data_IF_690479008015
#
_entry.id   IF_690479008015
#
_cell.length_a   1.000
_cell.length_b   1.000
_cell.length_c   1.000
_cell.angle_alpha   90.00
_cell.angle_beta   90.00
_cell.angle_gamma   90.00
#
_symmetry.space_group_name_H-M   'P 1'
#
loop_
_entity.id
_entity.type
_entity.pdbx_description
1 polymer ?
#
# COMPACT_ATOMS: atom_id res chain seq x y z
N UNK A 1 -33.71 -71.40 8.53
CA UNK A 1 -33.66 -70.05 8.00
C UNK A 1 -34.39 -69.12 8.77
N UNK A 2 -33.73 -67.74 8.88
CA UNK A 2 -33.09 -67.02 7.86
C UNK A 2 -32.65 -65.77 8.99
N UNK A 3 -32.13 -65.07 9.41
CA UNK A 3 -31.51 -64.06 9.99
C UNK A 3 -30.54 -63.58 8.86
N UNK A 4 -30.85 -62.63 8.14
CA UNK A 4 -29.71 -61.19 7.31
C UNK A 4 -30.38 -59.88 7.52
N UNK A 5 -29.27 -59.49 8.50
CA UNK A 5 -28.46 -58.01 7.16
C UNK A 5 -29.75 -56.64 6.87
N UNK A 6 -29.60 -55.95 7.92
CA UNK A 6 -29.90 -54.41 7.50
C UNK A 6 -29.82 -53.09 7.93
N UNK A 7 -28.85 -53.69 9.03
CA UNK A 7 -27.96 -52.81 9.88
C UNK A 7 -26.78 -52.17 9.31
N UNK A 8 -25.77 -52.81 8.18
CA UNK A 8 -24.58 -52.22 7.83
C UNK A 8 -24.71 -51.55 6.78
N UNK A 9 -26.05 -51.11 5.70
CA UNK A 9 -26.28 -50.39 4.72
C UNK A 9 -26.62 -49.15 4.92
N UNK A 10 -26.32 -47.93 6.60
CA UNK A 10 -26.84 -46.58 6.82
C UNK A 10 -25.98 -46.31 6.88
N UNK A 11 -24.66 -47.13 7.92
CA UNK A 11 -23.20 -46.44 8.14
C UNK A 11 -22.40 -46.52 7.38
N UNK A 12 -22.53 -47.32 5.84
CA UNK A 12 -21.71 -47.04 5.10
C UNK A 12 -22.20 -46.00 3.63
N UNK A 13 -23.46 -45.88 4.13
CA UNK A 13 -23.93 -44.53 3.05
C UNK A 13 -23.03 -42.98 3.26
N UNK A 14 -23.64 -42.96 5.26
CA UNK A 14 -23.45 -41.77 5.82
C UNK A 14 -21.91 -41.25 5.70
N UNK A 15 -20.69 -42.55 5.73
CA UNK A 15 -19.30 -42.41 5.88
C UNK A 15 -19.24 -41.94 3.84
N UNK A 16 -19.58 -42.80 3.14
CA UNK A 16 -19.48 -42.76 1.48
C UNK A 16 -19.96 -40.88 1.04
N UNK A 17 -21.03 -40.17 1.86
CA UNK A 17 -21.42 -39.21 1.78
C UNK A 17 -20.63 -37.98 2.14
N UNK A 18 -20.17 -38.29 3.84
CA UNK A 18 -19.16 -37.44 4.28
C UNK A 18 -17.61 -37.54 3.71
N UNK A 19 -17.22 -38.62 2.97
CA UNK A 19 -15.83 -38.72 1.93
C UNK A 19 -16.17 -37.94 0.66
N UNK A 20 -17.19 -37.82 0.56
CA UNK A 20 -17.49 -37.51 -1.29
C UNK A 20 -17.52 -35.32 -0.89
N UNK A 21 -18.31 -35.52 0.36
CA UNK A 21 -17.93 -33.98 0.83
C UNK A 21 -16.57 -33.73 1.29
N UNK A 22 -15.89 -34.44 2.16
CA UNK A 22 -14.32 -34.06 1.90
C UNK A 22 -13.45 -33.89 0.73
N UNK A 23 -13.19 -34.46 -0.17
CA UNK A 23 -13.42 -34.53 -1.48
C UNK A 23 -13.57 -33.68 -2.00
N UNK A 24 -14.71 -33.08 -2.22
CA UNK A 24 -15.10 -31.99 -3.06
C UNK A 24 -14.39 -30.35 -2.05
N UNK A 25 -14.36 -30.47 -0.74
CA UNK A 25 -14.22 -29.43 0.01
C UNK A 25 -12.42 -29.05 -0.22
N UNK A 26 -12.05 -30.56 -0.42
CA UNK A 26 -10.28 -30.59 -1.27
C UNK A 26 -10.07 -30.02 -1.69
N UNK A 27 -10.72 -30.67 -3.08
CA UNK A 27 -10.69 -30.12 -4.10
C UNK A 27 -11.05 -28.73 -4.75
N UNK A 28 -11.93 -28.35 -4.03
CA UNK A 28 -12.32 -26.43 -4.00
C UNK A 28 -11.00 -25.85 -3.33
N UNK A 29 -10.66 -26.18 -2.02
CA UNK A 29 -9.11 -25.56 -1.06
C UNK A 29 -8.29 -25.76 -2.47
N UNK A 30 -7.96 -26.76 -3.38
CA UNK A 30 -6.56 -26.80 -4.12
C UNK A 30 -7.18 -25.87 -5.41
N UNK A 31 -7.76 -25.91 -6.10
CA UNK A 31 -8.71 -24.36 -7.06
C UNK A 31 -8.30 -23.05 -6.05
N UNK A 32 -8.70 -23.05 -4.96
CA UNK A 32 -8.65 -21.75 -4.78
C UNK A 32 -6.97 -21.87 -4.34
N UNK A 33 -6.20 -22.09 -3.76
CA UNK A 33 -4.82 -22.05 -3.54
C UNK A 33 -4.19 -22.08 -4.58
N UNK A 34 -4.75 -22.44 -6.20
CA UNK A 34 -4.43 -22.72 -7.26
C UNK A 34 -4.15 -21.22 -7.71
N UNK A 35 -5.78 -20.58 -7.47
CA UNK A 35 -5.99 -19.46 -8.28
C UNK A 35 -4.90 -18.12 -7.36
N UNK A 36 -4.73 -18.63 -6.66
CA UNK A 36 -4.63 -17.71 -4.65
C UNK A 36 -3.07 -17.85 -5.37
N UNK A 37 -2.62 -18.69 -5.97
CA UNK A 37 -1.13 -18.72 -6.24
C UNK A 37 -0.58 -17.62 -7.56
N UNK A 38 -1.69 -17.24 -8.52
CA UNK A 38 -1.70 -16.30 -9.39
C UNK A 38 -1.97 -14.75 -9.21
N UNK A 39 -2.66 -14.58 -7.74
CA UNK A 39 -2.62 -13.38 -6.94
C UNK A 39 -2.06 -12.65 -6.40
N UNK A 40 -1.65 -11.33 -7.15
CA UNK A 40 -0.36 -10.44 -6.43
C UNK A 40 -0.48 -9.43 -4.67
N UNK A 41 -0.77 -10.20 -4.31
CA UNK A 41 -1.07 -9.10 -3.29
C UNK A 41 -0.16 -7.97 -2.86
N UNK A 42 -0.48 -6.61 -2.86
CA UNK A 42 -0.34 -5.24 -2.77
C UNK A 42 -0.54 -4.58 -1.70
N UNK A 43 0.27 -3.83 -0.78
CA UNK A 43 0.05 -3.56 0.45
C UNK A 43 0.13 -2.11 0.59
N UNK A 44 -1.14 -1.17 0.71
CA UNK A 44 -0.59 0.28 0.52
C UNK A 44 -0.48 0.66 1.81
N UNK A 45 0.67 0.81 2.60
CA UNK A 45 1.15 1.34 4.00
C UNK A 45 1.83 2.93 3.71
N UNK A 46 1.80 3.35 5.48
CA UNK A 46 2.07 5.08 5.68
C UNK A 46 1.37 5.62 6.45
N UNK A 47 2.09 6.74 7.15
CA UNK A 47 1.50 7.37 7.78
C UNK A 47 -0.02 7.98 7.77
N UNK A 48 -0.25 8.97 8.69
CA UNK A 48 -1.76 9.87 8.55
C UNK A 48 -1.81 10.95 7.75
N UNK A 49 -2.06 10.58 6.91
CA UNK A 49 -2.43 11.46 5.23
C UNK A 49 -1.46 12.02 4.14
N UNK A 50 -0.41 10.46 4.21
CA UNK A 50 0.25 11.05 2.99
C UNK A 50 -0.39 10.76 1.64
N UNK A 51 -1.79 10.53 1.56
CA UNK A 51 -2.30 10.19 0.11
C UNK A 51 -2.63 9.04 -0.37
N UNK A 52 -2.46 7.59 0.74
CA UNK A 52 -2.64 6.29 0.29
C UNK A 52 -3.88 6.27 -0.14
N UNK A 53 -5.08 6.82 0.47
CA UNK A 53 -6.94 6.67 -0.32
C UNK A 53 -6.80 7.23 -1.77
N UNK A 54 -6.20 8.57 -1.57
CA UNK A 54 -5.95 9.36 -2.59
C UNK A 54 -5.53 8.59 -3.69
N UNK A 55 -4.07 7.80 -4.21
CA UNK A 55 -3.58 6.68 -5.20
C UNK A 55 -4.34 5.54 -4.93
N UNK A 56 -5.17 5.18 -3.83
CA UNK A 56 -5.67 4.17 -3.98
C UNK A 56 -7.06 4.03 -5.34
N UNK A 57 -7.80 5.24 -4.97
CA UNK A 57 -9.22 5.91 -5.43
C UNK A 57 -8.68 5.64 -7.42
N UNK A 58 -6.90 6.53 -7.69
CA UNK A 58 -6.63 6.69 -8.84
C UNK A 58 -6.61 5.50 -9.39
N UNK A 59 -5.79 3.93 -8.75
CA UNK A 59 -6.12 3.01 -9.40
C UNK A 59 -7.31 2.34 -9.79
N UNK A 60 -8.16 2.55 -8.85
CA UNK A 60 -9.55 2.65 -9.15
C UNK A 60 -10.26 2.90 -10.23
N UNK A 61 -10.00 3.99 -10.67
CA UNK A 61 -10.02 5.30 -11.92
C UNK A 61 -9.03 4.63 -13.09
N UNK A 62 -8.12 4.33 -12.84
CA UNK A 62 -7.28 3.86 -14.04
C UNK A 62 -6.94 2.51 -14.83
N UNK A 63 -7.55 1.49 -13.71
CA UNK A 63 -7.61 0.07 -13.68
C UNK A 63 -8.86 -0.88 -13.38
N UNK A 64 -9.97 0.01 -12.59
CA UNK A 64 -11.27 -0.70 -13.02
C UNK A 64 -12.39 -0.10 -13.82
N UNK A 65 -13.55 -0.43 -13.76
CA UNK A 65 -14.82 0.29 -14.20
C UNK A 65 -14.38 1.89 -13.48
N UNK A 66 -14.15 2.54 -12.63
CA UNK A 66 -14.11 3.28 -12.25
C UNK A 66 -15.24 3.29 -10.50
N UNK A 67 -15.92 4.39 -10.38
CA UNK A 67 -17.00 4.65 -9.25
C UNK A 67 -18.45 3.88 -9.76
N UNK A 68 -19.24 3.06 -9.26
CA UNK A 68 -20.47 2.75 -9.27
C UNK A 68 -21.25 3.18 -8.91
N UNK A 69 -22.71 3.82 -8.69
CA UNK A 69 -23.62 5.05 -8.52
C UNK A 69 -24.04 4.81 -6.96
N UNK A 70 -24.03 3.18 -6.21
CA UNK A 70 -24.10 3.31 -5.28
C UNK A 70 -22.74 3.94 -3.79
N UNK A 71 -21.65 3.63 -4.50
CA UNK A 71 -20.63 3.74 -3.95
C UNK A 71 -19.92 5.42 -4.30
N UNK A 72 -20.49 6.21 -5.21
CA UNK A 72 -20.21 7.36 -5.28
C UNK A 72 -21.85 8.15 -4.50
N UNK A 73 -22.92 7.06 -4.39
CA UNK A 73 -23.63 7.61 -2.74
C UNK A 73 -23.08 7.58 -1.79
N UNK A 74 -22.00 6.58 -1.36
CA UNK A 74 -21.76 6.53 0.02
C UNK A 74 -20.57 7.09 -0.02
N UNK A 75 -20.28 7.77 -0.95
CA UNK A 75 -19.10 9.17 -0.37
C UNK A 75 -20.19 10.40 -0.49
N UNK A 76 -21.46 10.79 -0.80
CA UNK A 76 -21.74 11.98 -0.66
C UNK A 76 -21.92 12.26 1.23
N UNK A 77 -22.18 11.20 2.62
CA UNK A 77 -22.02 11.87 3.38
C UNK A 77 -20.83 12.44 4.29
N UNK A 78 -19.50 11.53 3.38
CA UNK A 78 -18.60 12.05 3.80
C UNK A 78 -17.67 13.38 2.96
N UNK A 79 -18.38 13.45 1.81
CA UNK A 79 -18.54 14.89 0.95
C UNK A 79 -18.65 15.58 2.29
N UNK A 80 -20.51 15.64 2.43
CA UNK A 80 -21.24 16.45 3.03
C UNK A 80 -20.16 17.00 3.93
N UNK A 81 -19.87 15.87 4.91
CA UNK A 81 -18.86 15.85 6.07
C UNK A 81 -17.55 16.71 6.10
N UNK A 82 -16.97 16.02 4.95
CA UNK A 82 -15.75 17.27 4.66
C UNK A 82 -15.94 18.61 4.16
N UNK A 83 -17.23 18.95 3.62
CA UNK A 83 -17.69 20.23 3.58
C UNK A 83 -17.36 21.08 4.44
N UNK A 84 -18.80 20.40 5.24
CA UNK A 84 -19.75 21.73 6.72
C UNK A 84 -17.90 21.36 7.25
N UNK A 85 -17.57 20.27 7.20
CA UNK A 85 -16.25 20.29 8.43
C UNK A 85 -15.46 21.61 7.76
N UNK A 86 -14.43 21.42 6.93
CA UNK A 86 -13.62 22.48 5.63
C UNK A 86 -14.14 24.06 6.02
N UNK A 87 -15.70 23.84 6.03
CA UNK A 87 -16.24 25.31 6.64
C UNK A 87 -16.20 25.76 8.34
N UNK A 88 -16.24 24.71 9.09
CA UNK A 88 -16.03 24.41 10.19
C UNK A 88 -14.70 24.94 10.46
N UNK A 89 -13.82 24.64 9.91
CA UNK A 89 -12.44 24.10 9.96
C UNK A 89 -11.47 25.28 9.50
N UNK A 90 -12.22 25.94 8.52
CA UNK A 90 -11.69 27.66 8.13
C UNK A 90 -12.33 28.43 9.33
N UNK A 91 -13.07 27.93 10.39
CA UNK A 91 -13.25 28.21 11.44
C UNK A 91 -12.39 28.24 12.65
N UNK A 92 -12.25 26.77 12.76
CA UNK A 92 -11.71 26.27 14.26
C UNK A 92 -10.46 24.69 13.98
N UNK A 93 -9.86 24.65 12.60
CA UNK A 93 -9.21 23.46 12.81
C UNK A 93 -9.55 22.06 12.77
N UNK A 94 -9.35 21.32 11.71
CA UNK A 94 -9.19 19.81 11.95
C UNK A 94 -10.68 18.22 10.97
N UNK A 95 -9.85 17.52 10.45
CA UNK A 95 -10.80 17.36 9.35
C UNK A 95 -10.99 15.66 9.81
N UNK A 96 -12.41 14.64 9.29
CA UNK A 96 -12.43 13.52 9.25
C UNK A 96 -11.73 12.43 8.69
N UNK A 97 -11.22 11.57 9.44
CA UNK A 97 -10.45 10.33 8.69
C UNK A 97 -10.67 8.97 7.87
N UNK A 98 -10.19 8.14 7.26
CA UNK A 98 -10.32 6.93 6.95
C UNK A 98 -10.31 5.42 8.20
N UNK A 99 -11.14 5.03 8.50
CA UNK A 99 -11.35 3.86 9.30
C UNK A 99 -11.53 2.54 8.49
N UNK A 100 -10.58 1.26 9.06
CA UNK A 100 -11.01 0.41 8.32
C UNK A 100 -9.82 -0.18 7.11
N UNK A 101 -10.19 -1.35 6.94
CA UNK A 101 -9.54 -2.10 5.73
C UNK A 101 -10.32 -2.18 4.21
N UNK A 102 -9.89 -1.55 3.05
CA UNK A 102 -10.41 -2.01 1.94
C UNK A 102 -9.79 -2.52 0.60
N UNK A 103 -9.93 -3.49 0.12
CA UNK A 103 -9.40 -4.31 -0.92
C UNK A 103 -9.91 -4.31 -2.30
N UNK A 104 -9.52 -3.83 -3.62
CA UNK A 104 -9.86 -4.12 -4.61
C UNK A 104 -8.83 -5.03 -5.63
N UNK A 105 -8.98 -5.59 -6.74
CA UNK A 105 -8.79 -6.70 -7.51
C UNK A 105 -8.75 -5.57 -8.99
N UNK A 106 -7.65 -5.92 -9.40
CA UNK A 106 -7.25 -5.11 -10.75
C UNK A 106 -6.48 -6.18 -11.50
N UNK A 107 -6.31 -5.69 -13.13
CA UNK A 107 -5.32 -7.04 -14.16
C UNK A 107 -4.26 -6.12 -14.30
N UNK A 108 -3.44 -6.52 -14.61
CA UNK A 108 -1.48 -5.98 -15.03
C UNK A 108 -2.19 -4.85 -16.11
N UNK A 109 -1.11 -3.96 -15.67
CA UNK A 109 -0.72 -2.39 -17.50
C UNK A 109 -0.07 -3.01 -18.39
N UNK A 110 -0.72 -3.42 -19.36
CA UNK A 110 -0.20 -2.89 -21.47
C UNK A 110 -0.56 -3.92 -21.55
N UNK A 111 0.09 -3.95 -22.96
CA UNK A 111 -0.36 -5.08 -24.01
C UNK A 111 -0.29 -6.60 -24.41
N UNK A 112 0.98 -6.32 -23.29
CA UNK A 112 1.10 -8.24 -22.85
C UNK A 112 0.45 -8.57 -21.78
N UNK A 113 -1.02 -8.51 -21.82
CA UNK A 113 -2.15 -9.67 -20.99
C UNK A 113 -1.53 -11.11 -21.25
N UNK A 114 -0.82 -11.56 -20.35
CA UNK A 114 -1.04 -13.15 -20.32
C UNK A 114 -2.15 -13.01 -19.50
N UNK A 115 -3.23 -14.37 -19.52
CA UNK A 115 -4.69 -14.16 -19.43
C UNK A 115 -4.23 -14.88 -18.07
N UNK A 116 -4.99 -14.16 -17.16
CA UNK A 116 -4.65 -14.71 -15.77
C UNK A 116 -4.55 -14.26 -14.27
N UNK A 117 -3.31 -13.37 -14.58
CA UNK A 117 -2.85 -12.60 -13.20
C UNK A 117 -3.93 -11.13 -12.79
N UNK A 118 -3.90 -11.74 -11.55
CA UNK A 118 -5.01 -10.57 -10.75
C UNK A 118 -4.12 -9.88 -9.54
N UNK A 119 -4.00 -8.70 -9.32
CA UNK A 119 -3.23 -7.40 -8.33
C UNK A 119 -5.00 -8.06 -7.52
N UNK A 120 -4.54 -8.03 -6.19
CA UNK A 120 -5.36 -7.44 -4.36
C UNK A 120 -4.79 -6.15 -3.90
N UNK A 121 -5.08 -5.40 -4.12
CA UNK A 121 -4.49 -4.17 -3.46
C UNK A 121 -5.57 -3.34 -1.98
N UNK A 122 -4.74 -3.80 -1.35
CA UNK A 122 -5.38 -3.25 0.68
C UNK A 122 -4.59 -1.90 0.71
N UNK A 123 -5.76 -0.74 0.58
CA UNK A 123 -6.00 0.53 1.92
C UNK A 123 -6.16 0.21 3.24
N UNK A 124 -5.25 0.52 4.10
CA UNK A 124 -5.52 0.39 5.72
C UNK A 124 -5.33 1.48 6.23
N UNK A 125 -6.37 1.72 7.44
CA UNK A 125 -6.05 3.05 7.68
C UNK A 125 -4.54 3.26 8.26
N UNK A 126 -4.20 4.82 8.34
CA UNK A 126 -2.61 5.00 8.23
C UNK A 126 -2.80 5.78 9.94
N UNK A 127 -3.59 5.75 10.43
CA UNK A 127 -3.18 6.26 12.21
C UNK A 127 -3.08 5.26 13.02
N UNK A 128 -2.64 5.74 14.28
CA UNK A 128 -1.44 4.82 14.85
C UNK A 128 -2.62 3.93 15.31
N UNK A 129 -4.06 4.06 15.78
CA UNK A 129 -5.18 3.30 16.44
C UNK A 129 -5.35 2.40 15.40
N UNK A 130 -5.58 2.64 14.18
CA UNK A 130 -5.62 1.93 12.88
C UNK A 130 -4.75 0.74 12.56
N UNK A 131 -3.67 1.06 12.95
CA UNK A 131 -2.36 -0.09 12.71
C UNK A 131 -2.81 -1.76 13.39
N UNK A 132 -3.28 -1.91 14.27
CA UNK A 132 -3.43 -2.81 15.05
C UNK A 132 -3.98 -4.10 14.08
N UNK A 133 -4.84 -3.51 12.53
CA UNK A 133 -5.70 -3.98 11.96
C UNK A 133 -4.74 -4.84 11.00
N UNK A 134 -3.56 -3.94 10.62
CA UNK A 134 -2.22 -4.53 9.71
C UNK A 134 -2.06 -5.79 9.78
N UNK A 135 -1.99 -6.31 10.50
CA UNK A 135 -0.92 -7.56 10.88
C UNK A 135 -1.90 -8.83 10.21
N UNK A 136 -3.08 -8.60 10.26
CA UNK A 136 -3.66 -9.96 9.34
C UNK A 136 -4.02 -9.69 7.98
N UNK A 137 -3.08 -9.05 7.56
CA UNK A 137 -2.94 -8.92 6.49
C UNK A 137 -1.44 -8.53 5.52
N UNK A 138 -0.82 -8.89 6.63
CA UNK A 138 0.69 -9.27 5.99
C UNK A 138 1.13 -10.31 5.47
N UNK A 139 0.17 -11.69 5.50
CA UNK A 139 0.48 -13.16 5.32
C UNK A 139 0.91 -12.95 3.48
N UNK A 140 1.93 -13.44 2.93
CA UNK A 140 1.80 -13.73 1.51
C UNK A 140 1.59 -12.13 0.66
N UNK A 141 1.99 -10.85 1.46
CA UNK A 141 2.37 -9.84 0.71
C UNK A 141 3.70 -9.93 0.00
N UNK A 142 3.48 -9.60 -1.22
CA UNK A 142 4.59 -9.71 -2.04
C UNK A 142 5.26 -8.09 -2.33
N UNK A 143 4.76 -6.86 -2.51
CA UNK A 143 5.21 -5.67 -1.99
C UNK A 143 4.14 -4.99 -1.41
N UNK A 144 4.76 -4.03 -0.85
CA UNK A 144 3.96 -3.12 -0.03
C UNK A 144 4.87 -1.56 -0.82
N UNK A 145 3.66 -1.08 -1.08
CA UNK A 145 3.62 0.44 -1.55
C UNK A 145 3.62 1.38 -0.04
N UNK A 146 4.59 2.10 0.42
CA UNK A 146 4.40 2.99 1.12
C UNK A 146 4.34 4.24 0.74
N UNK A 147 3.49 5.01 1.02
CA UNK A 147 3.27 6.63 0.97
C UNK A 147 3.87 7.49 2.11
N UNK A 148 4.77 8.04 1.82
CA UNK A 148 5.58 8.92 2.53
C UNK A 148 5.16 10.67 1.88
N UNK A 149 4.32 11.71 2.62
CA UNK A 149 4.25 12.93 2.29
C UNK A 149 5.77 13.86 2.63
N UNK A 150 6.40 13.86 1.64
CA UNK A 150 7.64 14.78 1.58
C UNK A 150 7.39 16.35 2.38
N UNK A 151 6.24 16.43 1.86
CA UNK A 151 6.27 18.08 2.26
C UNK A 151 5.76 18.13 3.80
N UNK A 152 5.67 17.10 4.36
CA UNK A 152 5.32 17.26 5.79
C UNK A 152 6.51 17.88 6.96
N UNK A 153 7.64 17.97 6.41
CA UNK A 153 8.66 17.99 7.35
C UNK A 153 9.00 19.00 7.87
N UNK A 154 8.32 20.13 7.61
CA UNK A 154 7.81 21.42 8.74
C UNK A 154 6.79 21.16 9.35
N UNK A 155 5.78 20.01 9.46
CA UNK A 155 4.43 20.23 10.41
C UNK A 155 4.58 19.39 11.78
N UNK A 156 3.94 19.38 12.67
CA UNK A 156 3.79 18.63 13.55
C UNK A 156 2.26 17.59 13.52
N UNK A 157 2.39 16.01 14.46
CA UNK A 157 1.06 15.05 14.45
C UNK A 157 -0.05 15.85 14.99
N UNK A 158 -1.40 15.99 14.40
CA UNK A 158 -2.17 16.93 15.14
C UNK A 158 -2.54 15.98 16.60
N UNK A 159 -2.53 14.43 16.52
CA UNK A 159 -2.53 13.94 18.01
C UNK A 159 -1.26 14.14 18.86
N UNK A 160 -0.43 15.00 18.10
CA UNK A 160 0.86 14.67 19.43
C UNK A 160 2.17 16.60 18.57
N UNK A 161 1.06 17.14 19.39
CA UNK A 161 2.21 18.94 18.91
C UNK A 161 3.66 18.84 19.17
N UNK A 162 4.24 17.78 19.90
CA UNK A 162 5.92 17.44 19.95
C UNK A 162 6.32 16.79 19.21
N UNK A 163 5.62 15.90 17.82
CA UNK A 163 6.28 15.17 17.28
C UNK A 163 5.82 15.61 15.77
N UNK A 164 7.28 15.86 15.27
CA UNK A 164 7.09 16.07 13.46
C UNK A 164 6.81 14.81 12.82
N UNK A 165 5.65 15.04 12.17
CA UNK A 165 5.08 14.31 10.56
C UNK A 165 5.84 13.41 10.04
N UNK A 166 6.99 13.77 9.74
CA UNK A 166 8.01 12.81 8.42
C UNK A 166 8.84 12.44 9.84
N UNK A 167 9.10 12.94 11.10
CA UNK A 167 9.64 11.90 11.62
C UNK A 167 8.82 10.50 12.29
N UNK A 168 7.27 11.05 12.38
CA UNK A 168 6.59 9.53 12.17
C UNK A 168 6.19 8.52 11.45
N UNK A 169 6.46 9.64 10.16
CA UNK A 169 6.75 8.54 9.00
C UNK A 169 8.09 7.46 9.17
N UNK A 170 8.93 8.31 9.46
CA UNK A 170 10.40 7.52 9.41
C UNK A 170 10.34 6.30 10.62
N UNK A 171 9.68 6.31 11.42
CA UNK A 171 9.97 5.89 12.37
C UNK A 171 8.80 4.35 11.98
N UNK A 172 7.97 4.51 11.16
CA UNK A 172 6.80 3.72 10.87
C UNK A 172 7.42 3.28 9.96
N UNK A 173 8.22 3.73 9.03
CA UNK A 173 8.86 2.83 8.21
C UNK A 173 10.10 1.85 8.60
N UNK A 174 11.13 2.38 9.36
CA UNK A 174 11.31 1.80 9.90
C UNK A 174 10.82 0.38 11.26
N UNK A 175 9.79 0.78 11.60
CA UNK A 175 8.84 -0.09 12.32
C UNK A 175 7.97 -1.28 11.02
N UNK A 176 7.93 -0.78 10.07
CA UNK A 176 7.66 -1.69 8.90
C UNK A 176 8.34 -2.92 8.54
N UNK A 177 9.99 -2.03 8.33
CA UNK A 177 11.20 -3.02 7.39
C UNK A 177 11.42 -4.17 8.55
N UNK A 178 11.26 -3.88 9.69
CA UNK A 178 11.65 -5.03 10.91
C UNK A 178 10.59 -6.01 11.28
N UNK A 179 9.53 -5.46 10.44
CA UNK A 179 8.56 -7.25 10.17
C UNK A 179 8.85 -8.52 9.75
N UNK A 180 9.07 -9.33 10.90
CA UNK A 180 9.33 -10.65 10.25
C UNK A 180 8.13 -10.88 8.68
N UNK A 181 7.06 -10.63 8.63
CA UNK A 181 6.56 -11.10 7.46
C UNK A 181 6.66 -10.40 6.20
N UNK A 182 7.88 -9.45 6.76
CA UNK A 182 8.42 -8.77 5.17
C UNK A 182 9.53 -9.25 4.93
N UNK A 183 10.04 -10.11 5.13
CA UNK A 183 11.12 -10.25 4.98
C UNK A 183 11.76 -10.57 3.62
N UNK A 184 11.30 -11.23 2.82
CA UNK A 184 10.83 -11.30 1.47
C UNK A 184 10.38 -10.26 0.67
N UNK A 185 9.11 -9.55 1.20
CA UNK A 185 8.70 -8.39 0.62
C UNK A 185 9.18 -7.49 -0.32
N UNK A 186 9.13 -6.98 -1.07
CA UNK A 186 9.12 -5.54 -2.24
C UNK A 186 9.12 -4.66 -1.40
N UNK A 187 9.70 -3.28 -1.43
CA UNK A 187 9.15 -2.38 -1.18
C UNK A 187 9.09 -0.73 -2.08
N UNK A 188 8.02 -0.12 -2.83
CA UNK A 188 8.08 1.03 -3.30
C UNK A 188 7.41 1.79 -3.04
N UNK A 189 8.33 3.09 -2.11
CA UNK A 189 8.55 4.20 -1.44
C UNK A 189 8.00 5.38 -2.51
N UNK A 190 6.54 5.90 -2.02
CA UNK A 190 6.22 6.92 -3.01
C UNK A 190 6.81 8.20 -2.09
N UNK A 191 7.45 8.89 -2.46
CA UNK A 191 7.54 10.53 -2.04
C UNK A 191 6.14 11.20 -2.29
N UNK A 192 4.96 11.16 -1.96
CA UNK A 192 4.17 11.50 -2.56
C UNK A 192 4.41 13.26 -1.72
N UNK A 193 3.07 14.19 -2.53
CA UNK A 193 2.94 15.55 -2.02
C UNK A 193 4.18 16.59 -2.89
N UNK A 194 4.82 16.23 -3.97
CA UNK A 194 6.07 16.59 -4.61
C UNK A 194 5.83 18.28 -4.70
N UNK A 195 4.47 18.30 -5.61
CA UNK A 195 4.12 19.44 -5.28
C UNK A 195 3.72 20.78 -4.67
N UNK A 196 3.25 20.31 -3.58
CA UNK A 196 3.44 20.91 -1.93
C UNK A 196 4.99 21.44 -1.65
N UNK A 197 5.66 20.27 -1.79
CA UNK A 197 7.06 19.77 -1.24
C UNK A 197 8.00 21.54 -2.25
N UNK A 198 8.34 20.88 -3.58
CA UNK A 198 8.38 21.92 -4.47
C UNK A 198 8.22 23.53 -4.07
N UNK A 199 6.93 23.65 -4.12
CA UNK A 199 6.15 25.15 -3.61
C UNK A 199 6.89 25.63 -2.27
N UNK A 200 7.13 25.14 -1.25
CA UNK A 200 7.53 25.18 0.35
C UNK A 200 8.47 25.05 0.93
N UNK A 201 9.98 23.90 -0.07
CA UNK A 201 11.40 24.10 0.04
C UNK A 201 12.01 25.57 0.03
N UNK A 202 11.82 26.29 -0.79
CA UNK A 202 12.05 27.66 -1.41
C UNK A 202 11.75 28.64 -0.19
N UNK A 203 10.69 28.42 0.62
CA UNK A 203 10.19 29.13 1.89
C UNK A 203 10.63 28.55 2.71
N UNK A 204 10.66 27.55 3.48
CA UNK A 204 10.89 27.19 4.74
C UNK A 204 12.84 25.75 4.74
N UNK A 205 13.16 26.03 5.18
CA UNK A 205 14.53 25.48 4.69
C UNK A 205 14.13 23.92 5.35
N UNK A 206 14.70 22.89 4.68
CA UNK A 206 14.91 21.53 5.79
C UNK A 206 15.34 20.92 6.53
N UNK A 207 16.52 22.03 6.99
CA UNK A 207 17.13 22.02 8.35
C UNK A 207 15.99 22.32 9.73
N UNK A 208 14.40 22.32 8.92
CA UNK A 208 14.00 23.01 10.59
C UNK A 208 13.61 20.91 10.86
N UNK A 209 13.43 20.12 10.31
CA UNK A 209 13.36 18.53 10.35
C UNK A 209 14.54 18.39 11.09
N UNK A 210 14.23 17.63 11.84
CA UNK A 210 15.57 17.18 12.82
C UNK A 210 16.38 16.43 11.76
N UNK A 211 15.91 15.29 11.55
CA UNK A 211 16.39 13.99 10.37
C UNK A 211 16.98 14.56 9.48
N UNK A 212 17.01 16.42 8.77
CA UNK A 212 17.36 16.94 7.93
C UNK A 212 18.08 17.94 8.41
N UNK A 213 18.52 17.89 9.84
CA UNK A 213 19.35 18.92 10.23
C UNK A 213 21.12 18.99 9.25
N UNK A 214 21.66 18.36 8.48
CA UNK A 214 22.68 17.92 7.29
C UNK A 214 22.63 18.57 6.43
N UNK A 215 21.57 19.10 5.69
CA UNK A 215 20.85 19.77 4.15
C UNK A 215 21.84 20.76 4.01
N UNK A 216 22.50 20.60 2.78
CA UNK A 216 23.28 21.90 2.51
C UNK A 216 22.26 22.34 1.33
N UNK A 217 22.19 23.89 1.28
CA UNK A 217 21.09 24.07 0.08
C UNK A 217 21.73 24.62 -1.28
N UNK A 218 20.88 24.12 -2.04
CA UNK A 218 21.87 24.61 -3.68
C UNK A 218 21.57 26.14 -3.75
N UNK A 219 22.25 26.81 -5.34
CA UNK A 219 23.01 28.11 -5.13
C UNK A 219 21.93 28.68 -5.65
N UNK A 220 20.99 27.87 -6.55
CA UNK A 220 19.17 28.24 -7.38
C UNK A 220 18.29 27.90 -7.15
N UNK A 221 17.25 28.47 -7.16
CA UNK A 221 16.01 27.90 -6.94
C UNK A 221 15.44 26.81 -7.42
N UNK A 222 15.78 26.38 -8.80
CA UNK A 222 15.45 25.23 -9.57
C UNK A 222 16.84 24.22 -9.44
N UNK A 223 17.73 24.22 -9.26
CA UNK A 223 18.19 22.98 -8.22
C UNK A 223 17.87 22.78 -7.15
N UNK A 224 18.24 24.37 -6.28
CA UNK A 224 16.95 23.47 -4.88
C UNK A 224 16.46 22.48 -4.68
N UNK A 225 14.98 22.64 -5.48
CA UNK A 225 13.83 21.25 -5.42
C UNK A 225 14.27 20.29 -5.67
N UNK A 226 15.18 20.06 -6.77
CA UNK A 226 15.24 18.69 -7.12
C UNK A 226 17.05 18.23 -6.38
N UNK A 227 17.54 19.30 -5.84
CA UNK A 227 18.72 18.71 -4.76
C UNK A 227 18.03 18.57 -3.24
N UNK A 228 17.09 19.38 -2.73
CA UNK A 228 16.31 18.89 -1.83
C UNK A 228 15.29 17.35 -1.71
N UNK A 229 15.08 17.03 -2.90
CA UNK A 229 14.44 15.87 -3.07
C UNK A 229 15.46 15.02 -3.37
N UNK A 230 16.73 14.78 -4.39
CA UNK A 230 17.70 13.63 -4.29
C UNK A 230 18.46 13.94 -2.56
N UNK A 231 18.34 14.62 -1.77
CA UNK A 231 18.67 14.46 -0.50
C UNK A 231 17.77 13.90 0.11
N UNK A 232 16.58 14.22 0.75
CA UNK A 232 15.11 13.55 1.29
C UNK A 232 15.10 12.41 0.57
N UNK A 233 15.30 11.78 -0.50
CA UNK A 233 15.48 10.20 -1.50
C UNK A 233 16.63 9.83 -0.81
N UNK A 234 17.71 10.05 -0.76
CA UNK A 234 18.71 9.40 0.34
C UNK A 234 18.75 9.15 1.23
N UNK A 235 18.43 10.03 2.32
CA UNK A 235 17.62 9.78 3.65
C UNK A 235 16.94 8.77 3.89
N UNK A 236 15.92 8.09 2.80
CA UNK A 236 15.47 7.49 2.77
C UNK A 236 15.61 5.82 2.60
N UNK A 237 16.47 6.34 1.61
CA UNK A 237 17.52 5.02 1.07
C UNK A 237 18.27 4.42 1.85
N UNK A 238 18.99 5.12 2.99
CA UNK A 238 19.64 5.15 3.66
C UNK A 238 19.03 4.28 5.49
N UNK A 239 18.28 4.88 5.59
CA UNK A 239 16.85 4.35 6.34
C UNK A 239 16.29 2.87 6.00
N UNK A 240 16.54 2.59 4.25
CA UNK A 240 16.02 1.26 4.08
C UNK A 240 17.23 0.19 4.61
N UNK A 241 18.33 0.85 3.66
CA UNK A 241 19.43 0.10 3.74
C UNK A 241 20.23 -0.30 5.22
N UNK A 242 19.99 0.41 6.45
CA UNK A 242 20.20 0.43 7.92
C UNK A 242 19.25 -0.20 8.47
N UNK A 243 17.98 -0.60 8.22
CA UNK A 243 17.02 -1.15 8.74
C UNK A 243 16.91 -2.89 7.86
N UNK A 244 17.58 -3.45 6.76
CA UNK A 244 17.36 -4.32 6.24
C UNK A 244 18.77 -4.98 6.02
N UNK A 245 19.19 -6.40 6.90
CA UNK A 245 20.09 -7.20 6.78
C UNK A 245 20.46 -8.00 5.47
N UNK A 246 21.58 -7.76 4.76
CA UNK A 246 22.64 -8.49 4.04
C UNK A 246 22.25 -9.85 3.17
N UNK A 247 21.34 -10.82 3.99
CA UNK A 247 20.82 -11.64 3.18
C UNK A 247 19.73 -11.59 2.53
N UNK A 248 19.25 -10.93 2.13
CA UNK A 248 17.90 -10.30 1.75
C UNK A 248 18.21 -9.56 0.30
N UNK A 249 19.43 -10.34 -0.60
CA UNK A 249 19.44 -9.63 -1.80
C UNK A 249 18.41 -9.80 -2.92
N UNK A 250 17.15 -10.19 -3.00
CA UNK A 250 16.05 -10.23 -3.97
C UNK A 250 15.26 -9.09 -3.61
N UNK A 251 15.30 -8.79 -2.22
CA UNK A 251 14.38 -7.33 -2.60
C UNK A 251 14.53 -6.16 -3.54
N UNK A 252 13.65 -5.91 -4.01
CA UNK A 252 13.59 -4.89 -4.79
C UNK A 252 13.11 -3.47 -4.09
N UNK A 253 13.94 -2.69 -3.80
CA UNK A 253 13.49 -1.35 -3.38
C UNK A 253 13.56 -0.25 -4.39
N UNK A 254 12.45 0.59 -5.03
CA UNK A 254 12.33 1.42 -5.39
C UNK A 254 11.73 2.94 -4.85
N UNK A 255 11.61 4.20 -5.33
CA UNK A 255 11.62 5.08 -4.92
C UNK A 255 10.89 6.11 -6.36
N UNK A 256 9.88 6.29 -5.55
CA UNK A 256 9.19 7.10 -6.57
C UNK A 256 8.22 8.57 -6.14
N UNK A 257 9.51 9.82 -7.18
CA UNK A 257 8.68 10.78 -6.87
C UNK A 257 6.70 10.43 -7.27
N UNK A 258 5.85 11.39 -6.18
CA UNK A 258 4.88 11.14 -6.89
C UNK A 258 3.70 12.25 -6.26
N UNK A 259 2.84 12.65 -7.13
CA UNK A 259 1.73 13.37 -6.68
C UNK A 259 0.48 12.71 -6.77
N UNK A 260 -0.06 12.30 -6.10
CA UNK A 260 -1.40 11.48 -5.80
C UNK A 260 -2.81 12.23 -6.94
N UNK A 261 -2.73 13.42 -6.87
CA UNK A 261 -3.41 13.95 -7.74
C UNK A 261 -3.66 14.28 -8.84
N UNK A 262 -1.97 13.86 -9.41
CA UNK A 262 -1.87 13.93 -11.08
C UNK A 262 -2.09 12.63 -11.73
N UNK A 263 -3.23 12.17 -12.13
CA UNK A 263 -3.58 10.99 -12.52
C UNK A 263 -2.17 10.44 -13.80
N UNK A 264 -2.12 11.44 -14.49
CA UNK A 264 -0.84 11.13 -15.90
C UNK A 264 0.35 10.56 -15.13
N UNK A 265 1.02 11.53 -13.99
CA UNK A 265 2.40 10.86 -13.17
C UNK A 265 1.33 9.47 -12.47
N UNK A 266 0.68 9.48 -11.91
CA UNK A 266 0.47 8.14 -10.95
C UNK A 266 0.00 6.56 -12.38
N UNK A 267 -0.31 7.22 -13.43
CA UNK A 267 -0.85 6.04 -14.00
C UNK A 267 1.09 5.89 -15.00
N UNK A 268 1.68 7.04 -14.87
CA UNK A 268 3.05 6.52 -15.12
C UNK A 268 4.07 5.82 -14.42
N UNK A 269 4.04 5.64 -13.06
CA UNK A 269 4.63 5.49 -12.28
C UNK A 269 3.97 3.89 -11.51
N UNK A 270 2.24 3.63 -11.86
CA UNK A 270 1.99 2.24 -11.94
C UNK A 270 2.41 1.62 -13.36
N UNK A 271 2.61 1.88 -13.76
CA UNK A 271 3.28 1.45 -15.28
C UNK A 271 5.11 0.61 -14.63
N UNK A 272 5.75 1.99 -14.26
CA UNK A 272 7.20 1.26 -14.22
C UNK A 272 7.11 0.28 -12.68
N UNK A 273 6.00 0.45 -11.68
CA UNK A 273 5.53 -0.66 -10.59
C UNK A 273 5.24 -1.62 -11.22
N UNK A 274 4.57 -2.17 -12.12
CA UNK A 274 4.16 -2.99 -12.90
C UNK A 274 5.43 -3.98 -13.49
N UNK A 275 5.88 -3.16 -14.18
CA UNK A 275 6.99 -3.67 -15.03
C UNK A 275 8.46 -4.50 -14.11
N UNK A 276 8.35 -3.36 -12.48
CA UNK A 276 9.31 -3.91 -11.92
C UNK A 276 8.77 -5.04 -11.41
N UNK A 277 7.18 -5.39 -11.19
CA UNK A 277 6.74 -6.73 -10.26
C UNK A 277 6.89 -8.17 -11.44
N UNK A 278 6.91 -7.63 -12.98
CA UNK A 278 6.74 -8.36 -14.03
C UNK A 278 8.02 -9.26 -13.98
N UNK A 279 9.20 -7.98 -13.72
CA UNK A 279 10.82 -8.28 -13.76
C UNK A 279 10.68 -9.52 -12.84
N UNK A 280 10.46 -9.44 -11.81
CA UNK A 280 10.63 -10.24 -11.06
C UNK A 280 9.90 -11.84 -10.67
N UNK A 281 8.81 -11.63 -11.24
CA UNK A 281 7.90 -12.63 -11.68
C UNK A 281 8.91 -13.53 -12.64
N UNK A 282 9.34 -13.23 -13.75
CA UNK A 282 10.28 -13.77 -14.70
C UNK A 282 11.46 -14.71 -14.06
N UNK A 283 12.10 -13.64 -13.15
CA UNK A 283 13.36 -13.83 -12.25
C UNK A 283 13.00 -15.28 -11.40
N UNK A 284 12.18 -15.14 -10.72
CA UNK A 284 11.21 -16.12 -9.80
C UNK A 284 10.71 -17.42 -10.56
N UNK A 285 10.47 -17.30 -11.95
CA UNK A 285 10.01 -18.49 -12.62
C UNK A 285 11.21 -19.07 -13.57
N UNK A 286 12.49 -18.24 -13.33
CA UNK A 286 13.80 -18.97 -13.99
C UNK A 286 13.89 -18.43 -15.62
N UNK A 287 12.76 -17.50 -15.93
CA UNK A 287 13.19 -17.16 -17.46
C UNK A 287 13.84 -16.10 -17.54
N UNK A 288 14.71 -15.50 -16.58
CA UNK A 288 15.55 -13.99 -17.05
C UNK A 288 16.85 -14.88 -15.87
#
# INVERSE_FOLDING_TARGET
>A
MGLRCCRHKHSNQATTEENTQAAEIERRIEQETKAEKHIQKLLLLGAGEPGKSTIFKQIKLLFQTGFDERELQSYTPVIHANVYQTIKEDVLHARVRTTGVVEIQFSPVGENKKSGEVYRLFDVGGQRNERRKWIHLFEGVRTVIFCAAISEYDRTLFEDENKNRIMETKELLEWVLKQKCFEKTSFMLFLNKFDIFEKKVSKVPLNVCEWFKDYQPASTRKQEVEHAYEFVKKKFEELYYQNVTCDHQDRVFKIYRTTALDQKLVKKTFKLVDETLRRRNLFEAGLL
#
